data_IF_532313141379
#
_entry.id   IF_532313141379
#
_cell.length_a   1.000
_cell.length_b   1.000
_cell.length_c   1.000
_cell.angle_alpha   90.00
_cell.angle_beta   90.00
_cell.angle_gamma   90.00
#
_symmetry.space_group_name_H-M   'P 1'
#
loop_
_entity.id
_entity.type
_entity.pdbx_description
1 polymer ?
#
# COMPACT_ATOMS: atom_id res chain seq x y z
N UNK A 1 -22.09 -23.13 46.24
CA UNK A 1 -23.21 -22.84 45.16
C UNK A 1 -22.31 -22.04 44.60
N UNK A 2 -21.38 -23.22 43.35
CA UNK A 2 -20.08 -22.86 42.34
C UNK A 2 -21.41 -22.77 40.98
N UNK A 3 -21.10 -21.44 40.60
CA UNK A 3 -21.83 -20.90 39.34
C UNK A 3 -20.53 -21.31 38.40
N UNK A 4 -20.49 -22.34 37.31
CA UNK A 4 -19.50 -22.17 35.72
C UNK A 4 -20.09 -21.32 35.11
N UNK A 5 -18.88 -19.99 35.01
CA UNK A 5 -19.53 -19.09 34.18
C UNK A 5 -18.63 -19.72 32.98
N UNK A 6 -20.03 -19.87 31.98
CA UNK A 6 -19.57 -19.93 30.25
C UNK A 6 -19.19 -18.98 30.05
N UNK A 7 -17.56 -18.78 30.08
CA UNK A 7 -17.49 -17.70 29.16
C UNK A 7 -17.09 -18.01 27.61
N UNK A 8 -18.23 -17.57 26.76
CA UNK A 8 -18.39 -17.82 25.18
C UNK A 8 -17.14 -16.42 24.89
N UNK A 9 -15.84 -16.84 24.21
CA UNK A 9 -15.21 -15.66 24.26
C UNK A 9 -15.85 -15.60 22.56
N UNK A 10 -16.68 -14.13 22.74
CA UNK A 10 -16.65 -13.16 20.69
C UNK A 10 -15.66 -12.99 20.20
N UNK A 11 -14.76 -13.83 19.60
CA UNK A 11 -13.92 -13.42 18.78
C UNK A 11 -14.29 -13.43 17.46
N UNK A 12 -15.02 -12.37 17.26
CA UNK A 12 -15.49 -12.05 15.73
C UNK A 12 -14.42 -12.50 14.72
N UNK A 13 -13.58 -13.77 14.36
CA UNK A 13 -12.11 -13.65 13.10
C UNK A 13 -12.80 -12.29 12.03
N UNK A 14 -11.63 -11.73 11.84
CA UNK A 14 -12.17 -10.95 10.75
C UNK A 14 -11.97 -11.57 9.80
N UNK A 15 -13.72 -11.69 8.65
CA UNK A 15 -13.73 -12.62 7.58
C UNK A 15 -12.98 -12.26 6.80
N UNK A 16 -12.10 -12.91 6.32
CA UNK A 16 -11.21 -13.56 4.84
C UNK A 16 -11.62 -12.99 3.91
N UNK A 17 -11.39 -11.60 2.73
CA UNK A 17 -11.95 -10.97 1.98
C UNK A 17 -11.95 -12.44 1.13
N UNK A 18 -13.31 -12.83 0.47
CA UNK A 18 -12.98 -13.36 -0.61
C UNK A 18 -12.44 -12.63 -1.87
N UNK A 19 -11.94 -13.98 -2.84
CA UNK A 19 -11.19 -13.80 -3.98
C UNK A 19 -11.63 -12.87 -4.91
N UNK A 20 -13.05 -12.46 -5.11
CA UNK A 20 -13.37 -11.21 -6.09
C UNK A 20 -13.31 -10.07 -5.27
N UNK A 21 -13.01 -9.92 -4.04
CA UNK A 21 -12.58 -8.85 -2.97
C UNK A 21 -11.27 -8.53 -3.34
N UNK A 22 -10.31 -9.55 -3.52
CA UNK A 22 -8.86 -9.43 -3.91
C UNK A 22 -8.90 -8.87 -5.33
N UNK A 23 -8.99 -9.46 -6.46
CA UNK A 23 -9.30 -8.89 -7.81
C UNK A 23 -9.76 -7.63 -7.94
N UNK A 24 -10.49 -7.12 -7.03
CA UNK A 24 -11.13 -6.25 -7.09
C UNK A 24 -10.31 -5.13 -6.26
N UNK A 25 -9.53 -5.33 -5.24
CA UNK A 25 -8.76 -4.37 -4.53
C UNK A 25 -7.11 -4.44 -5.49
N UNK A 26 -7.12 -5.22 -6.00
CA UNK A 26 -5.50 -5.26 -7.12
C UNK A 26 -5.80 -4.01 -8.04
N UNK A 27 -7.30 -4.19 -8.90
CA UNK A 27 -7.69 -3.09 -9.95
C UNK A 27 -7.53 -1.99 -9.56
N UNK A 28 -7.82 -1.71 -8.06
CA UNK A 28 -8.17 -0.40 -7.44
C UNK A 28 -6.80 0.17 -7.48
N UNK A 29 -5.73 -0.56 -6.73
CA UNK A 29 -4.38 -0.27 -6.50
C UNK A 29 -4.05 0.20 -7.53
N UNK A 30 -3.83 -0.42 -8.56
CA UNK A 30 -3.31 -0.51 -10.37
C UNK A 30 -3.31 0.83 -11.20
N UNK A 31 -5.31 1.00 -10.48
CA UNK A 31 -6.05 2.80 -11.21
C UNK A 31 -5.15 3.42 -9.97
N UNK A 32 -5.37 3.68 -9.25
CA UNK A 32 -4.59 4.42 -8.16
C UNK A 32 -3.17 5.01 -8.61
N UNK A 33 -2.29 3.57 -8.74
CA UNK A 33 -1.18 3.78 -9.31
C UNK A 33 -1.21 4.78 -11.05
N UNK A 34 -2.03 4.02 -11.38
CA UNK A 34 -2.05 5.33 -13.11
C UNK A 34 -2.57 6.04 -12.90
N UNK A 35 -3.55 6.55 -12.09
CA UNK A 35 -3.99 7.88 -12.26
C UNK A 35 -2.88 9.11 -11.74
N UNK A 36 -1.74 8.67 -10.99
CA UNK A 36 -1.06 8.92 -9.75
C UNK A 36 0.31 9.41 -10.48
N UNK A 37 0.87 8.56 -11.13
CA UNK A 37 2.24 8.70 -11.52
C UNK A 37 2.75 9.27 -12.16
N UNK A 38 1.98 9.91 -12.97
CA UNK A 38 2.60 11.56 -13.65
C UNK A 38 2.71 12.60 -12.73
N UNK A 39 2.08 12.66 -11.68
CA UNK A 39 2.26 13.79 -10.16
C UNK A 39 3.32 13.32 -9.68
N UNK A 40 3.39 11.87 -9.13
CA UNK A 40 4.79 11.36 -8.39
C UNK A 40 6.05 11.61 -9.00
N UNK A 41 5.58 11.51 -10.58
CA UNK A 41 7.33 11.39 -11.53
C UNK A 41 7.57 13.39 -11.48
N UNK A 42 6.71 13.91 -11.62
CA UNK A 42 6.91 15.58 -11.30
C UNK A 42 6.90 16.17 -10.10
N UNK A 43 6.69 15.84 -8.83
CA UNK A 43 6.56 15.91 -7.88
C UNK A 43 8.06 15.82 -7.00
N UNK A 44 8.65 14.65 -7.57
CA UNK A 44 9.96 13.98 -6.87
C UNK A 44 11.13 13.87 -7.98
N UNK A 45 10.74 15.32 -9.01
CA UNK A 45 11.89 15.55 -10.20
C UNK A 45 12.68 16.34 -9.08
N UNK A 46 14.21 15.90 -9.41
CA UNK A 46 15.34 16.01 -8.97
C UNK A 46 15.72 15.00 -7.66
N UNK A 47 14.96 14.53 -6.93
CA UNK A 47 14.88 13.82 -5.50
C UNK A 47 15.40 12.11 -6.35
N UNK A 48 16.69 11.90 -5.19
CA UNK A 48 17.27 10.64 -5.57
C UNK A 48 16.70 9.73 -4.93
N UNK A 49 15.92 9.80 -4.41
CA UNK A 49 15.10 9.02 -2.80
C UNK A 49 13.45 10.18 -2.59
N UNK A 50 13.17 8.85 -2.31
CA UNK A 50 11.59 9.31 -1.96
C UNK A 50 11.18 8.31 -0.71
N UNK A 51 10.42 8.99 0.05
CA UNK A 51 9.97 8.50 1.43
C UNK A 51 8.23 7.78 1.62
N UNK A 52 8.65 6.80 2.78
CA UNK A 52 7.36 5.87 1.92
C UNK A 52 6.09 7.02 2.50
N UNK A 53 6.26 7.88 3.21
CA UNK A 53 5.11 8.96 3.22
C UNK A 53 4.47 9.30 2.16
N UNK A 54 5.65 9.87 1.38
CA UNK A 54 5.48 10.86 0.10
C UNK A 54 4.90 10.13 -1.12
N UNK A 55 5.36 8.46 -0.90
CA UNK A 55 4.53 7.41 -2.22
C UNK A 55 3.40 7.25 -1.93
N UNK A 56 2.68 6.93 -0.38
CA UNK A 56 1.20 6.91 0.07
C UNK A 56 0.52 8.26 -0.35
N UNK A 57 1.03 9.20 0.31
CA UNK A 57 0.24 10.33 -0.03
C UNK A 57 0.38 11.12 -1.52
N UNK A 58 1.27 10.85 -2.64
CA UNK A 58 1.09 11.39 -4.00
C UNK A 58 0.17 9.81 -4.90
N UNK A 59 0.94 8.70 -4.04
CA UNK A 59 -0.25 7.52 -4.94
C UNK A 59 -2.04 7.33 -4.65
N UNK A 60 -2.01 8.51 -3.73
CA UNK A 60 -3.57 8.60 -2.36
C UNK A 60 -3.68 7.41 -2.36
N UNK A 61 -3.05 6.53 -2.05
CA UNK A 61 -3.21 5.01 -1.24
C UNK A 61 -3.96 4.97 -0.69
N UNK A 62 -4.50 5.72 0.81
CA UNK A 62 -5.35 6.11 1.37
C UNK A 62 -6.84 6.14 1.17
N UNK A 63 -6.93 6.14 -0.07
CA UNK A 63 -8.38 6.28 -0.91
C UNK A 63 -9.19 5.25 -1.36
N UNK A 64 -8.20 3.81 -1.32
CA UNK A 64 -8.33 2.67 -1.88
C UNK A 64 -9.36 2.07 -0.42
N UNK A 65 -8.72 2.44 0.85
CA UNK A 65 -9.63 1.42 2.41
C UNK A 65 -9.47 2.88 3.31
N UNK A 66 -10.61 3.83 3.23
CA UNK A 66 -10.14 5.28 3.79
C UNK A 66 -10.51 4.97 5.70
N UNK A 67 -11.27 3.79 5.62
CA UNK A 67 -11.94 3.60 7.11
C UNK A 67 -10.90 2.59 7.75
N UNK A 68 -10.08 1.76 6.87
CA UNK A 68 -9.02 1.05 7.62
C UNK A 68 -7.51 1.10 7.48
N UNK A 69 -7.24 1.68 6.54
CA UNK A 69 -6.06 2.05 6.06
C UNK A 69 -6.17 3.56 5.59
N UNK A 70 -5.93 4.47 6.12
CA UNK A 70 -6.19 6.04 5.68
C UNK A 70 -5.15 6.79 5.52
N UNK A 71 -3.88 6.44 5.36
CA UNK A 71 -2.72 6.33 5.07
C UNK A 71 -2.53 5.80 3.80
N UNK A 72 -2.63 4.56 3.53
CA UNK A 72 -2.03 3.57 2.65
C UNK A 72 -1.11 2.93 2.30
N UNK A 73 -0.70 3.01 4.27
CA UNK A 73 0.50 2.20 4.24
C UNK A 73 0.69 0.51 4.27
N UNK A 74 -0.79 0.06 4.54
CA UNK A 74 -0.95 -1.27 4.72
C UNK A 74 -1.07 -2.03 3.08
N UNK A 75 -1.09 -1.12 1.99
CA UNK A 75 -1.16 -1.19 0.77
C UNK A 75 -0.14 -0.95 0.05
N UNK A 76 0.73 0.13 0.50
CA UNK A 76 2.40 -0.17 0.17
C UNK A 76 2.97 -1.22 0.85
N UNK A 77 3.01 -1.50 1.49
CA UNK A 77 3.45 -3.05 2.25
C UNK A 77 2.90 -4.40 1.13
N UNK A 78 1.66 -4.37 0.87
CA UNK A 78 1.07 -5.10 0.27
C UNK A 78 2.08 -5.21 -1.21
N UNK A 79 2.12 -4.26 -1.63
CA UNK A 79 2.91 -4.21 -3.11
C UNK A 79 4.31 -4.64 -2.84
N UNK A 80 4.79 -4.34 -1.44
CA UNK A 80 5.82 -4.71 -0.92
C UNK A 80 6.41 -6.13 -1.02
N UNK A 81 5.47 -6.79 -0.22
CA UNK A 81 5.07 -8.21 -0.04
C UNK A 81 4.82 -9.18 -1.26
N UNK A 82 4.55 -8.01 -1.89
CA UNK A 82 3.85 -8.78 -3.46
C UNK A 82 5.21 -8.81 -4.52
N UNK A 83 6.09 -8.12 -4.05
CA UNK A 83 7.45 -8.20 -4.99
C UNK A 83 7.12 -6.89 -6.16
N UNK A 84 6.31 -6.22 -5.92
CA UNK A 84 5.55 -4.96 -7.34
C UNK A 84 6.82 -3.78 -7.09
N UNK A 85 7.01 -3.96 -5.67
CA UNK A 85 7.93 -2.68 -5.35
C UNK A 85 8.90 -2.85 -4.79
N UNK A 86 10.77 -2.38 -5.01
CA UNK A 86 11.50 -2.97 -4.00
C UNK A 86 11.40 -2.73 -2.41
N UNK A 87 11.94 -3.43 -1.90
CA UNK A 87 11.92 -3.32 -0.21
C UNK A 87 12.29 -1.86 -0.02
N UNK A 88 11.97 -1.05 0.48
CA UNK A 88 12.60 0.25 0.67
C UNK A 88 13.84 0.21 2.05
N UNK A 89 15.12 0.78 1.41
CA UNK A 89 16.10 1.34 2.53
C UNK A 89 16.27 1.93 3.65
N UNK A 90 16.63 2.08 4.42
CA UNK A 90 16.61 3.04 5.92
C UNK A 90 17.76 3.88 5.81
N UNK A 91 17.50 5.34 5.71
CA UNK A 91 18.02 6.07 5.70
C UNK A 91 17.99 7.12 6.78
N UNK A 92 18.82 7.46 7.58
CA UNK A 92 18.58 8.09 9.02
C UNK A 92 17.49 7.69 9.69
N UNK A 93 16.99 7.03 9.72
CA UNK A 93 15.83 6.23 10.52
C UNK A 93 14.47 5.98 9.66
N UNK A 94 14.60 7.09 8.85
CA UNK A 94 13.19 6.52 7.25
C UNK A 94 13.32 5.64 6.51
N UNK A 95 11.95 5.04 6.04
CA UNK A 95 12.24 4.04 4.97
C UNK A 95 12.33 4.94 3.77
N UNK A 96 12.77 4.51 2.49
CA UNK A 96 13.16 5.66 1.65
C UNK A 96 13.30 4.74 0.50
N UNK A 97 12.67 4.97 -0.33
CA UNK A 97 13.05 4.25 -2.38
C UNK A 97 14.11 5.20 -2.79
N UNK A 98 14.42 4.28 -3.98
CA UNK A 98 15.36 4.60 -4.90
C UNK A 98 14.18 5.36 -6.23
N UNK A 99 14.55 6.69 -6.57
CA UNK A 99 13.08 7.08 -7.04
C UNK A 99 13.18 6.31 -8.47
N UNK A 100 14.32 6.28 -8.78
CA UNK A 100 14.09 5.65 -10.21
C UNK A 100 13.82 4.04 -10.06
N UNK A 101 14.22 3.21 -9.43
CA UNK A 101 13.47 1.82 -9.34
C UNK A 101 11.99 2.10 -8.84
N UNK A 102 11.63 3.01 -8.26
CA UNK A 102 10.56 2.87 -8.09
C UNK A 102 9.29 3.20 -8.88
N UNK A 103 9.80 3.83 -9.75
CA UNK A 103 9.06 4.89 -10.60
C UNK A 103 8.96 3.62 -11.79
N UNK A 104 9.81 3.26 -12.24
CA UNK A 104 10.28 1.97 -12.90
C UNK A 104 9.82 0.52 -13.05
N UNK A 105 9.73 0.36 -11.70
CA UNK A 105 8.58 -1.10 -10.94
C UNK A 105 7.10 -0.27 -10.49
N UNK A 106 6.12 0.64 -10.47
CA UNK A 106 5.64 1.06 -10.86
C UNK A 106 4.41 1.00 -12.36
N UNK A 107 5.40 1.99 -13.35
CA UNK A 107 5.10 1.68 -14.82
C UNK A 107 5.04 0.53 -15.30
N UNK A 108 6.62 -0.81 -14.94
CA UNK A 108 5.82 -1.42 -15.87
C UNK A 108 4.47 -2.25 -14.87
N UNK A 109 4.48 -2.29 -13.51
CA UNK A 109 3.07 -3.51 -13.15
C UNK A 109 2.12 -2.28 -13.24
N UNK A 110 1.44 -1.15 -13.42
CA UNK A 110 0.53 -0.27 -14.03
C UNK A 110 0.68 -0.88 -15.55
N UNK A 111 1.44 -0.79 -16.24
CA UNK A 111 1.36 -1.09 -17.78
C UNK A 111 1.22 0.33 -18.52
N UNK A 112 2.31 1.62 -17.52
CA UNK A 112 2.58 2.68 -18.18
C UNK A 112 3.88 2.90 -18.56
N UNK A 113 3.92 3.17 -20.49
CA UNK A 113 5.09 3.41 -20.60
C UNK A 113 5.37 5.10 -20.48
#
# INVERSE_FOLDING_TARGET
MGYAVDYRPNRKRARRQTPQNKAQRTKDIRNAVRWNLAQLEHDTLGAETISRDMVCGLLRLGKIAPTADPTGDHVLQELISKGVVLRPAKRAGVQVFDRADLLASLKSWAGVQ
#
